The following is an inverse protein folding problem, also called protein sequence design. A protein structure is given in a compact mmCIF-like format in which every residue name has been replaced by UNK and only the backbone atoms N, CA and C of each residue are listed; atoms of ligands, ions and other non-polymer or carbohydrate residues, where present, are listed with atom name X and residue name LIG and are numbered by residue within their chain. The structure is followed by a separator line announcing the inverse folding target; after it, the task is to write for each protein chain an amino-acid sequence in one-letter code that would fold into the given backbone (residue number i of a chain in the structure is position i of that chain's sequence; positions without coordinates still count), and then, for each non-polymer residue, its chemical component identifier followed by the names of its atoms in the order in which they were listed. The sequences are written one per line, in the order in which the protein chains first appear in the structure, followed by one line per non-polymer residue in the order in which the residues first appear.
data_IF_798032211826
#
_entry.id   IF_798032211826
#
_cell.length_a   1.000
_cell.length_b   1.000
_cell.length_c   1.000
_cell.angle_alpha   90.00
_cell.angle_beta   90.00
_cell.angle_gamma   90.00
#
_symmetry.space_group_name_H-M   'P 1'
#
loop_
_entity.id
_entity.type
_entity.pdbx_description
1 polymer ?
#
# COMPACT_ATOMS: atom_id res chain seq x y z
N UNK A 1 90.81 1.49 2.90
CA UNK A 1 91.39 1.06 4.46
C UNK A 1 90.29 1.13 4.99
N UNK A 2 88.97 0.33 5.21
CA UNK A 2 89.29 -0.96 6.47
C UNK A 2 88.35 -0.64 7.18
N UNK A 3 87.59 -0.85 7.81
CA UNK A 3 86.43 -2.53 7.56
C UNK A 3 85.17 -1.83 7.86
N UNK A 4 83.76 -2.84 7.85
CA UNK A 4 83.57 -3.77 7.39
C UNK A 4 83.01 -4.44 9.45
N UNK A 5 81.61 -4.69 8.72
CA UNK A 5 80.84 -5.87 9.30
C UNK A 5 80.11 -4.69 10.88
N UNK A 6 79.25 -5.32 11.20
CA UNK A 6 77.93 -6.79 10.74
C UNK A 6 76.39 -6.27 11.03
N UNK A 7 75.27 -6.95 10.06
CA UNK A 7 74.32 -7.18 10.70
C UNK A 7 73.86 -7.77 11.57
N UNK A 8 72.57 -7.87 12.40
CA UNK A 8 71.76 -9.09 12.36
C UNK A 8 70.31 -8.95 12.53
N UNK A 9 69.67 -9.45 12.50
CA UNK A 9 68.03 -9.10 11.84
C UNK A 9 67.37 -10.25 13.44
N UNK A 10 66.53 -9.03 13.60
CA UNK A 10 65.16 -10.43 14.82
C UNK A 10 63.23 -9.63 14.55
N UNK A 11 62.80 -11.04 14.09
CA UNK A 11 61.89 -10.73 13.94
C UNK A 11 60.53 -10.85 14.88
N UNK A 12 59.55 -10.14 14.98
CA UNK A 12 57.93 -11.16 15.28
C UNK A 12 57.41 -10.60 16.51
N UNK A 13 56.33 -9.76 17.04
CA UNK A 13 55.42 -9.63 18.05
C UNK A 13 54.25 -8.87 17.53
N UNK A 14 53.23 -9.15 16.75
CA UNK A 14 52.02 -8.74 16.46
C UNK A 14 50.77 -9.98 17.63
N UNK A 15 50.25 -8.67 18.65
CA UNK A 15 49.62 -9.77 19.45
C UNK A 15 47.75 -8.94 18.45
N UNK A 16 47.06 -9.32 18.35
CA UNK A 16 45.86 -9.05 18.21
C UNK A 16 44.87 -8.72 19.17
N UNK A 17 44.47 -7.65 19.79
CA UNK A 17 43.12 -7.36 20.61
C UNK A 17 42.06 -8.10 20.06
N UNK A 18 41.35 -8.77 20.49
CA UNK A 18 39.78 -9.18 20.00
C UNK A 18 39.23 -8.89 21.21
N UNK A 19 38.39 -7.67 21.78
CA UNK A 19 37.44 -7.43 22.48
C UNK A 19 36.05 -8.32 22.64
N UNK A 20 36.17 -9.62 22.72
CA UNK A 20 34.66 -10.00 22.91
C UNK A 20 33.90 -9.32 24.06
N UNK A 21 32.55 -8.69 23.54
CA UNK A 21 31.83 -8.13 24.53
C UNK A 21 30.62 -9.66 24.74
N UNK A 22 31.26 -10.22 25.83
CA UNK A 22 29.72 -10.84 26.04
C UNK A 22 28.86 -9.95 27.16
N UNK A 23 27.67 -9.89 26.61
CA UNK A 23 26.48 -9.77 27.43
C UNK A 23 25.82 -11.16 27.69
N UNK A 24 25.67 -11.48 29.10
CA UNK A 24 24.91 -12.48 29.86
C UNK A 24 23.39 -11.53 29.78
N UNK A 25 22.60 -12.20 28.99
CA UNK A 25 20.40 -11.96 29.17
C UNK A 25 20.75 -13.23 29.91
N UNK A 26 20.83 -12.85 30.99
CA UNK A 26 19.77 -13.55 32.19
C UNK A 26 18.50 -14.03 32.31
N UNK A 27 18.14 -15.34 32.15
CA UNK A 27 16.73 -15.79 31.96
C UNK A 27 16.24 -15.71 33.02
N UNK A 28 15.37 -14.82 33.75
CA UNK A 28 14.29 -14.60 35.16
C UNK A 28 12.93 -15.63 35.00
N UNK A 29 12.46 -16.56 34.49
CA UNK A 29 11.19 -17.15 34.56
C UNK A 29 10.52 -16.31 35.75
N UNK A 30 9.92 -15.84 35.99
CA UNK A 30 8.77 -15.59 36.86
C UNK A 30 7.30 -16.46 36.65
N UNK A 31 7.83 -17.79 37.40
CA UNK A 31 6.67 -18.58 37.58
C UNK A 31 5.45 -18.09 38.49
N UNK A 32 4.41 -17.75 38.25
CA UNK A 32 3.03 -17.74 39.34
C UNK A 32 1.80 -18.18 39.00
N UNK A 33 1.44 -19.37 39.34
CA UNK A 33 0.83 -20.18 39.22
C UNK A 33 -0.49 -19.34 40.28
N UNK A 34 -1.46 -19.75 40.00
CA UNK A 34 -2.88 -19.32 40.76
C UNK A 34 -3.85 -20.69 40.77
N UNK A 35 -4.02 -21.04 41.22
CA UNK A 35 -5.05 -22.60 41.56
C UNK A 35 -6.20 -21.80 41.83
N UNK A 36 -7.55 -22.44 41.40
CA UNK A 36 -8.70 -21.70 41.73
C UNK A 36 -9.39 -22.30 43.08
N UNK A 37 -10.48 -21.25 43.50
CA UNK A 37 -10.95 -21.73 44.28
C UNK A 37 -12.61 -20.32 44.15
N UNK A 38 -14.10 -20.88 43.92
CA UNK A 38 -14.77 -22.29 44.37
C UNK A 38 -15.77 -21.30 45.11
N UNK A 39 -16.44 -21.90 44.12
CA UNK A 39 -18.57 -21.94 44.57
C UNK A 39 -19.14 -20.86 44.39
N UNK A 40 -20.60 -21.18 43.83
CA UNK A 40 -21.60 -20.25 44.43
C UNK A 40 -22.80 -19.75 43.08
N UNK A 41 -23.85 -20.73 42.76
CA UNK A 41 -24.75 -20.63 42.89
C UNK A 41 -25.84 -19.64 41.72
N UNK A 42 -25.66 -19.95 40.90
CA UNK A 42 -27.61 -20.53 39.90
C UNK A 42 -28.36 -19.49 39.62
N UNK A 43 -28.85 -20.12 38.65
CA UNK A 43 -30.13 -19.14 37.77
C UNK A 43 -30.00 -18.90 36.38
N UNK A 44 -30.52 -20.09 35.70
CA UNK A 44 -31.94 -20.21 35.11
C UNK A 44 -32.66 -18.88 34.56
N UNK A 45 -31.78 -18.99 32.63
CA UNK A 45 -33.11 -18.18 31.87
C UNK A 45 -32.67 -18.92 30.53
N UNK A 46 -33.57 -19.47 30.18
CA UNK A 46 -33.50 -19.89 28.86
C UNK A 46 -34.57 -18.93 28.28
N UNK A 47 -34.03 -18.49 27.22
CA UNK A 47 -35.18 -17.68 26.23
C UNK A 47 -34.37 -17.94 25.09
N UNK A 48 -34.92 -18.74 24.19
CA UNK A 48 -36.00 -18.68 22.85
C UNK A 48 -35.32 -18.16 21.69
N UNK A 49 -34.69 -18.74 21.28
CA UNK A 49 -34.78 -19.01 19.31
C UNK A 49 -35.59 -17.91 18.76
N UNK A 50 -35.27 -17.35 17.83
CA UNK A 50 -36.51 -16.41 16.78
C UNK A 50 -35.43 -16.23 15.83
N UNK A 51 -35.93 -17.40 14.45
CA UNK A 51 -35.78 -17.36 13.16
C UNK A 51 -36.18 -16.22 12.85
N UNK A 52 -35.72 -15.46 12.51
CA UNK A 52 -36.25 -14.31 11.43
C UNK A 52 -35.93 -15.01 9.99
N UNK A 53 -37.24 -15.93 9.40
CA UNK A 53 -37.66 -15.83 8.17
C UNK A 53 -38.14 -14.66 7.38
N UNK A 54 -37.31 -14.11 6.71
CA UNK A 54 -37.68 -12.92 5.76
C UNK A 54 -37.07 -12.39 4.45
N UNK A 55 -38.06 -13.39 3.70
CA UNK A 55 -38.36 -13.16 2.00
C UNK A 55 -37.28 -13.03 1.30
N UNK A 56 -37.07 -13.56 0.38
CA UNK A 56 -36.52 -13.64 -1.33
C UNK A 56 -37.49 -12.34 -1.78
N UNK A 57 -37.08 -11.50 -2.43
CA UNK A 57 -37.66 -10.43 -3.81
C UNK A 57 -36.59 -10.91 -4.78
N UNK A 58 -37.04 -12.02 -5.30
CA UNK A 58 -36.70 -12.27 -6.42
C UNK A 58 -37.38 -10.97 -7.87
N UNK A 59 -36.58 -10.48 -8.24
CA UNK A 59 -36.50 -9.73 -9.57
C UNK A 59 -36.89 -10.51 -10.66
N UNK A 60 -37.84 -11.06 -11.59
CA UNK A 60 -37.75 -11.58 -12.60
C UNK A 60 -36.89 -10.90 -13.99
N UNK A 61 -36.16 -11.53 -14.50
CA UNK A 61 -35.86 -12.03 -15.66
C UNK A 61 -36.46 -11.20 -16.82
N UNK A 62 -36.37 -10.78 -17.66
CA UNK A 62 -36.46 -10.23 -18.58
C UNK A 62 -35.96 -10.09 -19.92
N UNK A 63 -35.87 -10.88 -21.39
CA UNK A 63 -35.66 -11.68 -22.03
C UNK A 63 -34.35 -10.59 -23.03
N UNK A 64 -33.12 -11.34 -23.49
CA UNK A 64 -32.58 -11.48 -24.33
C UNK A 64 -33.09 -11.46 -25.68
N UNK A 65 -32.98 -10.70 -26.71
CA UNK A 65 -32.87 -10.56 -28.42
C UNK A 65 -32.29 -9.73 -29.12
N UNK A 66 -31.44 -11.17 -30.11
CA UNK A 66 -30.55 -10.85 -30.74
C UNK A 66 -31.03 -10.43 -32.37
N UNK A 67 -30.57 -9.50 -32.78
CA UNK A 67 -30.89 -9.05 -34.24
C UNK A 67 -29.61 -8.69 -34.80
N UNK A 68 -28.84 -8.95 -35.67
CA UNK A 68 -28.27 -7.97 -36.92
C UNK A 68 -28.58 -7.37 -37.73
N UNK A 69 -28.25 -6.43 -38.08
CA UNK A 69 -28.87 -5.87 -39.34
C UNK A 69 -27.55 -4.79 -40.20
N UNK A 70 -26.86 -5.02 -41.18
CA UNK A 70 -26.33 -4.62 -41.94
C UNK A 70 -27.13 -3.76 -42.74
N UNK A 71 -26.47 -2.26 -43.46
CA UNK A 71 -26.81 -1.47 -44.81
C UNK A 71 -25.38 -0.89 -44.81
N UNK A 72 -25.21 -1.14 -46.60
CA UNK A 72 -24.10 -0.55 -46.85
C UNK A 72 -24.72 0.69 -47.62
N UNK A 73 -24.32 1.79 -47.78
CA UNK A 73 -23.72 2.13 -49.35
C UNK A 73 -24.34 3.67 -49.45
N UNK A 74 -24.60 4.51 -50.58
CA UNK A 74 -22.85 4.90 -50.93
C UNK A 74 -22.92 6.23 -51.03
N UNK A 75 -21.40 7.13 -51.35
CA UNK A 75 -21.71 8.00 -51.61
C UNK A 75 -20.04 9.09 -51.96
N UNK A 76 -19.08 9.24 -52.95
CA UNK A 76 -18.32 9.72 -53.76
C UNK A 76 -18.52 11.47 -53.73
N UNK A 77 -17.83 12.48 -53.30
CA UNK A 77 -17.53 13.74 -53.78
C UNK A 77 -16.67 14.83 -53.12
N UNK A 78 -15.60 14.79 -54.60
CA UNK A 78 -14.26 16.01 -54.05
C UNK A 78 -14.13 16.78 -54.22
N UNK A 79 -12.99 17.72 -53.53
CA UNK A 79 -12.49 18.41 -54.53
C UNK A 79 -12.32 20.15 -53.34
N UNK A 80 -11.20 20.45 -53.17
CA UNK A 80 -10.96 21.64 -53.79
C UNK A 80 -10.80 23.14 -52.58
N UNK A 81 -9.16 23.04 -52.54
CA UNK A 81 -9.19 24.93 -52.14
C UNK A 81 -8.30 25.01 -50.64
N UNK A 82 -7.45 24.93 -50.26
CA UNK A 82 -6.12 25.91 -50.61
C UNK A 82 -6.56 27.14 -49.87
N UNK A 83 -4.86 27.33 -48.61
CA UNK A 83 -4.37 28.21 -48.15
C UNK A 83 -5.05 29.43 -47.20
N UNK A 84 -4.52 29.33 -45.99
CA UNK A 84 -3.42 30.87 -45.93
C UNK A 84 -3.68 30.52 -44.10
N UNK A 85 -1.81 30.68 -44.29
CA UNK A 85 -1.65 31.14 -42.98
C UNK A 85 -2.42 31.54 -41.07
N UNK A 86 -0.92 31.58 -40.58
CA UNK A 86 -1.18 32.79 -39.40
C UNK A 86 -1.61 31.94 -37.76
N UNK A 87 -0.45 32.50 -37.63
CA UNK A 87 -0.47 32.72 -35.45
C UNK A 87 0.42 31.26 -35.00
N UNK A 88 2.06 31.59 -35.17
CA UNK A 88 2.29 31.32 -33.75
C UNK A 88 1.62 31.12 -32.44
N UNK A 89 1.16 29.97 -32.14
CA UNK A 89 0.79 30.12 -30.27
C UNK A 89 1.91 29.58 -30.05
N UNK A 90 2.82 30.82 -29.09
CA UNK A 90 3.90 30.63 -28.28
C UNK A 90 3.52 29.10 -27.10
N UNK A 91 4.73 28.09 -27.87
CA UNK A 91 4.37 27.48 -26.48
C UNK A 91 4.49 27.67 -25.26
N UNK A 92 3.66 28.16 -24.63
CA UNK A 92 4.29 28.03 -23.28
C UNK A 92 5.01 26.99 -22.43
N UNK A 93 5.59 26.89 -21.89
CA UNK A 93 6.78 25.74 -21.65
C UNK A 93 6.12 25.35 -20.43
N UNK A 94 5.44 24.09 -20.15
CA UNK A 94 4.89 23.12 -19.32
C UNK A 94 6.49 23.68 -18.08
N UNK A 95 6.46 24.14 -17.07
CA UNK A 95 7.42 24.21 -16.09
C UNK A 95 7.26 23.01 -15.90
N UNK A 96 8.56 22.13 -15.93
CA UNK A 96 8.88 20.91 -15.49
C UNK A 96 8.79 20.93 -14.05
N UNK A 97 8.23 20.52 -13.27
CA UNK A 97 7.85 20.83 -11.79
C UNK A 97 9.20 20.72 -11.33
N UNK A 98 9.61 21.73 -10.62
CA UNK A 98 10.76 22.25 -9.96
C UNK A 98 10.67 21.19 -8.76
N UNK A 99 11.51 20.40 -8.54
CA UNK A 99 11.86 19.00 -7.59
C UNK A 99 12.21 20.18 -6.54
N UNK A 100 12.02 20.10 -5.31
CA UNK A 100 12.48 21.20 -4.43
C UNK A 100 13.90 20.57 -4.18
N UNK A 101 14.68 21.26 -4.20
CA UNK A 101 16.20 20.97 -3.36
C UNK A 101 16.15 20.49 -2.05
N UNK A 102 16.72 20.10 -1.79
CA UNK A 102 16.83 19.03 -0.29
C UNK A 102 16.63 19.55 0.45
N UNK A 103 17.79 20.54 0.82
CA UNK A 103 17.44 21.73 2.10
C UNK A 103 16.23 22.38 2.06
N UNK A 104 15.57 22.55 0.94
CA UNK A 104 14.21 23.29 1.26
C UNK A 104 12.92 21.95 1.63
N UNK A 105 13.40 21.09 1.40
CA UNK A 105 12.34 20.21 2.12
C UNK A 105 12.87 19.65 3.35
N UNK A 106 14.47 19.66 3.74
CA UNK A 106 14.60 19.43 5.02
C UNK A 106 13.73 20.58 5.74
N UNK A 107 13.91 21.99 5.43
CA UNK A 107 13.39 22.95 5.93
C UNK A 107 11.60 22.92 6.05
N UNK A 108 11.23 22.32 5.28
CA UNK A 108 9.66 21.98 5.51
C UNK A 108 9.45 20.78 6.47
N UNK A 109 10.11 19.70 6.15
CA UNK A 109 9.55 18.54 7.18
C UNK A 109 10.17 18.67 8.33
N UNK A 110 11.10 19.82 8.91
CA UNK A 110 11.54 19.92 10.28
C UNK A 110 9.73 21.04 11.38
N UNK A 111 9.28 21.02 10.82
CA UNK A 111 7.80 21.21 11.24
C UNK A 111 6.76 19.82 11.55
N UNK A 112 6.98 18.50 10.58
CA UNK A 112 6.38 17.39 10.87
C UNK A 112 6.60 16.83 11.75
N UNK A 113 5.43 15.97 11.95
CA UNK A 113 5.19 15.36 13.19
C UNK A 113 6.92 13.91 12.77
N UNK A 114 7.15 13.40 14.02
CA UNK A 114 8.45 13.08 13.98
C UNK A 114 8.36 11.32 13.06
N UNK A 115 7.26 10.52 12.77
CA UNK A 115 7.43 9.68 12.27
C UNK A 115 6.68 10.17 11.35
N UNK A 116 6.16 10.87 10.70
CA UNK A 116 5.73 11.14 8.76
C UNK A 116 7.54 11.77 8.38
N UNK A 117 7.96 12.77 9.49
CA UNK A 117 9.73 12.64 8.83
C UNK A 117 10.05 11.73 8.49
N UNK A 118 10.53 10.62 9.55
CA UNK A 118 11.00 9.31 9.41
C UNK A 118 10.98 8.59 7.99
N UNK A 119 9.17 8.25 7.83
CA UNK A 119 8.98 8.01 6.22
C UNK A 119 9.24 8.90 5.40
N UNK A 120 9.39 10.07 5.39
CA UNK A 120 9.66 10.91 4.41
C UNK A 120 11.27 10.98 3.80
N UNK A 121 12.01 10.40 4.93
CA UNK A 121 13.20 10.30 4.73
C UNK A 121 13.74 8.80 4.08
N UNK A 122 12.80 8.04 4.83
CA UNK A 122 13.22 6.21 4.25
C UNK A 122 12.59 6.21 2.84
N UNK A 123 11.41 7.42 2.39
CA UNK A 123 10.63 7.14 0.69
C UNK A 123 11.95 7.85 -0.38
N UNK A 124 11.84 9.27 0.46
CA UNK A 124 13.46 9.48 -0.09
C UNK A 124 14.78 8.78 -0.80
N UNK A 125 14.98 7.92 0.39
CA UNK A 125 16.33 7.27 0.08
C UNK A 125 16.19 6.43 -0.68
N UNK A 126 14.45 5.56 -0.85
CA UNK A 126 14.37 4.38 -2.03
C UNK A 126 13.57 4.75 -2.59
N UNK A 127 12.97 5.51 -3.18
CA UNK A 127 12.20 6.35 -4.23
C UNK A 127 13.06 7.93 -4.67
N UNK A 128 13.98 8.58 -4.27
CA UNK A 128 14.38 9.27 -5.23
C UNK A 128 13.62 11.08 -4.26
N UNK A 129 13.56 12.33 -5.03
CA UNK A 129 12.59 12.77 -4.69
C UNK A 129 10.97 12.76 -5.11
N UNK A 130 10.57 13.41 -4.07
CA UNK A 130 8.86 13.56 -4.65
C UNK A 130 8.76 14.06 -5.85
N UNK A 131 7.49 13.97 -6.47
CA UNK A 131 6.78 14.63 -7.50
C UNK A 131 6.24 16.00 -7.11
N UNK A 132 5.78 15.48 -5.75
CA UNK A 132 4.89 16.85 -5.21
C UNK A 132 5.46 17.16 -3.85
N UNK A 133 6.32 18.31 -3.45
CA UNK A 133 6.48 18.85 -2.16
C UNK A 133 5.60 19.94 -1.70
N UNK A 134 4.43 19.23 -0.76
CA UNK A 134 3.88 20.36 0.28
C UNK A 134 3.71 20.30 1.22
N UNK A 135 3.61 21.32 2.15
CA UNK A 135 3.40 21.41 3.80
C UNK A 135 2.85 20.68 4.51
N UNK A 136 1.39 20.28 3.78
CA UNK A 136 0.73 19.35 4.08
C UNK A 136 1.12 17.71 3.78
N UNK A 137 1.41 17.79 2.16
CA UNK A 137 1.39 16.31 1.89
C UNK A 137 2.98 16.24 0.42
N UNK A 138 3.37 14.49 0.65
CA UNK A 138 4.23 14.41 -0.35
C UNK A 138 3.66 13.22 -0.76
N UNK A 139 3.97 13.65 -2.60
CA UNK A 139 3.96 12.18 -3.56
C UNK A 139 4.65 11.82 -4.46
N UNK A 140 4.99 10.92 -4.45
CA UNK A 140 5.40 9.98 -5.46
C UNK A 140 4.59 9.46 -6.64
N UNK A 141 5.06 9.57 -7.78
CA UNK A 141 4.26 9.20 -9.22
C UNK A 141 4.91 8.09 -9.61
N UNK A 142 4.22 7.09 -10.22
CA UNK A 142 4.67 5.51 -10.55
C UNK A 142 6.05 5.22 -10.36
N UNK A 143 6.52 4.89 -9.08
CA UNK A 143 7.10 4.39 -8.82
C UNK A 143 7.20 2.88 -8.18
N UNK A 144 7.68 1.97 -9.09
CA UNK A 144 7.53 0.67 -8.40
C UNK A 144 6.44 -0.05 -9.29
N UNK A 145 5.60 -0.46 -8.75
CA UNK A 145 4.27 -0.97 -9.37
C UNK A 145 2.78 0.08 -8.36
N UNK A 146 3.16 0.79 -8.21
CA UNK A 146 2.28 1.54 -6.93
C UNK A 146 2.38 3.40 -8.39
N UNK A 147 0.61 2.95 -8.99
CA UNK A 147 0.07 4.26 -9.35
C UNK A 147 1.12 5.76 -8.34
N UNK A 148 0.53 5.94 -7.48
CA UNK A 148 1.38 7.27 -6.41
C UNK A 148 1.64 6.56 -4.86
N UNK A 149 2.38 7.11 -4.57
CA UNK A 149 2.85 7.50 -2.88
C UNK A 149 2.06 8.27 -2.52
N UNK A 150 1.61 8.26 -1.51
CA UNK A 150 1.06 9.76 -0.93
C UNK A 150 1.62 9.58 0.39
N UNK A 151 2.33 10.29 0.91
CA UNK A 151 2.59 11.01 2.48
C UNK A 151 2.07 12.37 2.98
N UNK A 152 1.24 11.96 4.31
CA UNK A 152 0.31 13.06 4.51
C UNK A 152 0.97 13.47 6.05
N UNK A 153 0.98 14.69 6.28
CA UNK A 153 1.34 15.03 7.36
C UNK A 153 0.59 14.61 8.71
N UNK A 154 -1.31 14.56 8.35
CA UNK A 154 -1.27 14.72 9.48
C UNK A 154 -1.83 12.71 9.25
N UNK A 155 -2.46 12.23 10.28
CA UNK A 155 -2.51 11.10 10.78
C UNK A 155 -4.50 10.62 11.11
N UNK A 156 -4.70 9.48 10.42
CA UNK A 156 -5.87 9.24 11.12
C UNK A 156 -5.77 7.98 11.85
N UNK A 157 -6.37 7.48 13.09
CA UNK A 157 -6.22 6.51 14.19
C UNK A 157 -7.19 5.29 13.48
N UNK A 158 -6.61 4.46 12.85
CA UNK A 158 -6.91 2.87 12.60
C UNK A 158 -6.51 1.82 13.82
N UNK A 159 -7.74 1.31 14.13
CA UNK A 159 -7.43 -0.24 15.31
C UNK A 159 -7.29 -1.23 15.09
N UNK A 160 -7.54 -1.92 14.08
CA UNK A 160 -7.11 -3.25 13.17
C UNK A 160 -5.81 -3.21 12.35
N UNK A 161 -5.02 -4.10 12.81
CA UNK A 161 -5.20 -5.40 13.55
C UNK A 161 -5.12 -4.86 15.02
N UNK A 162 -4.19 -3.80 15.18
CA UNK A 162 -3.73 -3.24 16.36
C UNK A 162 -3.71 -2.07 16.37
N UNK A 163 -4.05 -0.84 17.41
CA UNK A 163 -4.03 0.65 17.13
C UNK A 163 -2.83 1.21 16.55
N UNK A 164 -2.75 1.80 15.62
CA UNK A 164 -2.15 2.61 15.37
C UNK A 164 -2.23 3.96 14.10
N UNK A 165 -1.25 4.91 13.97
CA UNK A 165 -1.64 5.85 12.85
C UNK A 165 -1.25 5.62 11.67
N UNK A 166 -2.65 6.35 10.78
CA UNK A 166 -2.17 5.51 9.20
C UNK A 166 -2.06 7.09 8.46
N UNK A 167 -0.85 7.24 7.95
CA UNK A 167 -1.13 8.66 7.40
C UNK A 167 0.21 8.45 5.87
N UNK A 168 0.48 6.89 5.37
CA UNK A 168 0.96 6.75 4.42
C UNK A 168 0.56 6.09 3.33
N UNK A 169 -0.28 6.16 2.13
CA UNK A 169 -0.83 5.74 1.10
C UNK A 169 -0.51 5.36 -0.01
N UNK A 170 -0.45 3.65 -0.13
CA UNK A 170 0.05 3.34 -1.43
C UNK A 170 -1.05 3.04 -2.41
N UNK A 171 -1.36 3.52 -3.71
CA UNK A 171 -2.35 3.72 -4.60
C UNK A 171 -1.85 2.64 -5.79
N UNK A 172 -2.97 1.46 -6.30
CA UNK A 172 -2.35 0.75 -7.84
C UNK A 172 -3.53 0.36 -8.33
N UNK A 173 -2.64 0.36 -9.75
CA UNK A 173 -4.24 0.69 -11.11
C UNK A 173 -4.83 -1.21 -10.76
N UNK A 174 -5.93 -1.25 -10.05
CA UNK A 174 -6.76 -2.15 -10.23
C UNK A 174 -8.05 -2.49 -10.32
N UNK A 175 -8.74 -3.26 -11.32
CA UNK A 175 -10.42 -3.10 -11.29
C UNK A 175 -11.19 -3.61 -10.57
N UNK A 176 -11.52 -3.30 -9.54
CA UNK A 176 -12.20 -3.99 -8.56
C UNK A 176 -13.42 -5.05 -9.22
N UNK A 177 -13.98 -6.26 -9.14
CA UNK A 177 -15.07 -6.83 -9.69
C UNK A 177 -16.57 -5.73 -8.56
N UNK A 178 -17.25 -5.39 -9.62
CA UNK A 178 -18.26 -4.63 -8.74
C UNK A 178 -19.07 -6.06 -7.73
N UNK A 179 -19.38 -7.09 -8.25
CA UNK A 179 -19.69 -7.94 -7.07
C UNK A 179 -19.08 -8.60 -5.88
N UNK A 180 -17.50 -7.38 -5.99
CA UNK A 180 -16.78 -7.70 -4.66
C UNK A 180 -16.62 -6.52 -3.79
N UNK A 181 -17.45 -5.86 -3.88
CA UNK A 181 -17.41 -4.00 -3.46
C UNK A 181 -17.45 -4.53 -1.82
N UNK A 182 -18.54 -5.48 -1.29
CA UNK A 182 -18.95 -5.59 0.07
C UNK A 182 -18.46 -6.16 0.64
N UNK A 183 -17.62 -6.95 0.18
CA UNK A 183 -16.37 -7.91 0.78
C UNK A 183 -15.30 -7.17 1.03
N UNK A 184 -14.53 -6.42 -0.56
CA UNK A 184 -13.78 -5.54 0.36
C UNK A 184 -14.19 -4.23 1.43
N UNK A 185 -15.74 -3.89 1.56
CA UNK A 185 -15.68 -2.82 2.25
C UNK A 185 -15.42 -3.50 3.65
N UNK A 186 -15.87 -4.71 3.97
CA UNK A 186 -15.93 -5.29 5.47
C UNK A 186 -14.34 -5.89 5.63
N UNK A 187 -13.54 -5.58 4.50
CA UNK A 187 -12.33 -6.39 4.87
C UNK A 187 -11.18 -5.19 5.61
N UNK A 188 -11.12 -4.25 5.70
CA UNK A 188 -10.31 -3.07 6.57
C UNK A 188 -10.50 -1.70 6.06
N UNK A 189 -10.88 -0.92 7.09
CA UNK A 189 -10.93 0.14 7.11
C UNK A 189 -10.57 1.38 6.53
N UNK A 190 -8.77 1.01 6.06
CA UNK A 190 -8.17 2.04 5.79
C UNK A 190 -7.57 1.32 4.14
N UNK A 191 -8.66 0.26 3.74
CA UNK A 191 -8.83 0.04 2.10
C UNK A 191 -9.88 0.52 1.05
N UNK A 192 -9.83 1.92 0.45
CA UNK A 192 -10.51 1.82 -0.56
C UNK A 192 -10.03 1.94 -2.10
N UNK A 193 -11.02 1.85 -2.59
CA UNK A 193 -10.91 1.65 -4.33
C UNK A 193 -11.94 2.93 -4.67
N UNK A 194 -11.58 3.04 -6.08
CA UNK A 194 -11.96 4.14 -6.92
C UNK A 194 -12.11 3.78 -8.56
N UNK A 195 -13.55 3.32 -8.48
CA UNK A 195 -14.08 2.44 -9.77
C UNK A 195 -13.68 3.19 -10.94
N UNK A 196 -14.43 4.49 -11.24
CA UNK A 196 -13.69 5.57 -12.55
C UNK A 196 -12.50 5.56 -12.63
N UNK A 197 -11.62 5.65 -11.89
CA UNK A 197 -10.25 5.73 -12.04
C UNK A 197 -9.65 4.64 -12.20
N UNK A 198 -10.23 3.49 -11.78
CA UNK A 198 -9.64 1.62 -12.09
C UNK A 198 -8.47 1.51 -10.80
N UNK A 199 -8.45 2.39 -9.43
CA UNK A 199 -7.67 2.83 -8.24
C UNK A 199 -7.77 1.82 -7.45
N UNK A 200 -7.39 1.20 -6.41
CA UNK A 200 -7.09 0.52 -4.83
C UNK A 200 -6.04 0.78 -4.43
N UNK A 201 -6.32 1.33 -3.32
CA UNK A 201 -5.75 2.05 -2.21
C UNK A 201 -5.61 1.41 -0.91
N UNK A 202 -4.52 1.57 -0.34
CA UNK A 202 -4.09 0.95 1.29
C UNK A 202 -3.31 2.47 1.90
N UNK A 203 -4.44 2.72 3.64
CA UNK A 203 -3.13 3.67 4.12
C UNK A 203 -2.94 3.17 5.27
N UNK A 204 -1.80 3.08 5.86
CA UNK A 204 -1.08 2.42 7.50
C UNK A 204 -0.14 3.85 7.61
N UNK A 205 0.85 3.01 8.78
CA UNK A 205 2.41 3.82 8.77
C UNK A 205 3.88 3.37 7.77
N UNK A 206 3.62 2.07 7.38
CA UNK A 206 3.95 1.38 6.99
C UNK A 206 4.04 1.18 5.20
N UNK A 207 4.79 0.73 4.33
CA UNK A 207 4.92 0.80 2.91
C UNK A 207 4.60 -0.90 3.05
N UNK A 208 4.78 -1.55 3.93
CA UNK A 208 5.00 -3.19 4.07
C UNK A 208 3.55 -3.51 4.24
N UNK A 209 2.88 -2.99 5.18
CA UNK A 209 1.76 -3.19 5.41
C UNK A 209 0.44 -2.42 4.35
N UNK A 210 0.89 -1.78 3.79
CA UNK A 210 0.26 -1.10 2.82
C UNK A 210 -0.01 -2.22 1.45
N UNK A 211 1.18 -2.95 1.31
CA UNK A 211 1.21 -4.31 0.49
C UNK A 211 0.22 -5.47 1.12
N UNK A 212 0.84 -5.51 2.82
CA UNK A 212 -0.46 -7.03 3.12
C UNK A 212 -1.56 -6.40 2.29
N UNK A 213 -2.40 -5.29 2.34
CA UNK A 213 -3.54 -5.22 2.69
C UNK A 213 -3.66 -4.87 1.26
N UNK A 214 -3.29 -4.40 -0.31
CA UNK A 214 -3.67 -4.58 -1.60
C UNK A 214 -3.58 -5.92 -1.99
N UNK A 215 -2.35 -6.86 -1.40
CA UNK A 215 -2.64 -8.12 -2.01
C UNK A 215 -3.72 -9.09 -1.53
N UNK A 216 -3.77 -8.78 0.01
CA UNK A 216 -5.08 -9.56 0.04
C UNK A 216 -6.40 -8.88 0.08
N UNK A 217 -6.67 -7.77 -0.45
CA UNK A 217 -8.07 -7.37 -1.28
C UNK A 217 -7.74 -7.43 -2.91
N UNK A 218 -6.70 -7.95 -3.32
CA UNK A 218 -6.48 -8.92 -4.58
C UNK A 218 -7.08 -10.46 -4.06
N UNK A 219 -6.94 -10.76 -3.24
CA UNK A 219 -7.12 -12.28 -2.49
C UNK A 219 -8.41 -12.82 -2.33
N UNK A 220 -9.31 -11.76 -2.11
CA UNK A 220 -10.56 -11.37 -2.09
C UNK A 220 -11.50 -11.44 -2.93
N UNK A 221 -10.70 -10.32 -3.93
CA UNK A 221 -11.64 -9.41 -5.49
C UNK A 221 -11.06 -10.98 -6.24
N UNK A 222 -10.55 -11.88 -5.92
CA UNK A 222 -10.29 -13.22 -6.94
C UNK A 222 -10.88 -14.36 -6.17
N UNK A 223 -11.70 -14.17 -5.19
CA UNK A 223 -12.47 -15.43 -3.94
C UNK A 223 -11.17 -16.26 -3.93
N UNK A 224 -10.04 -16.08 -3.90
CA UNK A 224 -9.05 -16.91 -2.77
C UNK A 224 -9.06 -16.79 -1.86
N UNK A 225 -9.74 -16.03 -1.16
CA UNK A 225 -9.89 -15.89 0.25
C UNK A 225 -11.43 -15.05 0.68
N UNK A 226 -11.65 -15.26 1.78
CA UNK A 226 -12.62 -14.98 2.54
C UNK A 226 -12.26 -13.95 3.02
N UNK A 227 -13.41 -13.15 3.28
CA UNK A 227 -13.08 -11.58 4.27
C UNK A 227 -12.76 -12.13 5.74
N UNK A 228 -12.92 -13.13 6.20
CA UNK A 228 -12.50 -13.30 7.79
C UNK A 228 -11.20 -14.06 7.93
N UNK A 229 -10.96 -15.06 6.41
CA UNK A 229 -9.64 -15.57 6.28
C UNK A 229 -8.47 -14.39 6.34
N UNK A 230 -9.17 -13.52 5.27
CA UNK A 230 -8.15 -12.28 4.98
C UNK A 230 -7.41 -11.38 6.12
N UNK A 231 -8.83 -11.22 7.22
CA UNK A 231 -8.51 -10.08 8.34
C UNK A 231 -7.79 -11.19 9.08
N UNK A 232 -8.14 -12.85 9.35
CA UNK A 232 -6.99 -13.39 10.33
C UNK A 232 -5.98 -13.52 9.72
N UNK A 233 -5.52 -13.49 9.01
CA UNK A 233 -4.26 -13.27 7.76
C UNK A 233 -3.31 -12.39 8.13
N UNK A 234 -4.43 -11.21 7.93
CA UNK A 234 -3.68 -9.66 7.92
C UNK A 234 -2.97 -9.62 9.60
N UNK A 235 -3.94 -9.93 10.51
CA UNK A 235 -3.34 -9.51 11.89
C UNK A 235 -2.56 -11.07 12.22
N UNK A 236 -2.40 -12.16 12.22
CA UNK A 236 -1.04 -12.68 12.27
C UNK A 236 0.22 -12.00 11.00
N UNK A 237 0.48 -11.11 10.05
CA UNK A 237 1.41 -11.59 9.00
C UNK A 237 1.43 -10.05 9.78
N UNK A 238 0.81 -9.12 10.12
CA UNK A 238 1.07 -7.88 10.73
C UNK A 238 1.42 -7.83 12.20
N UNK A 239 1.40 -8.52 13.36
CA UNK A 239 2.07 -9.01 14.46
C UNK A 239 3.20 -9.57 14.31
N UNK A 240 3.55 -10.95 13.07
CA UNK A 240 4.83 -11.05 13.18
C UNK A 240 5.61 -9.85 11.71
N UNK A 241 5.14 -9.00 11.61
CA UNK A 241 5.76 -7.54 10.92
C UNK A 241 6.85 -6.76 12.14
N UNK A 242 5.50 -6.85 13.15
CA UNK A 242 5.44 -5.64 14.53
C UNK A 242 6.80 -6.27 15.22
N UNK A 243 6.82 -8.01 14.95
CA UNK A 243 7.77 -8.56 15.67
C UNK A 243 9.45 -8.28 14.89
N UNK A 244 9.54 -7.53 14.19
CA UNK A 244 10.82 -7.92 13.01
C UNK A 244 10.80 -8.81 11.76
N UNK A 245 9.36 -9.61 11.92
CA UNK A 245 9.60 -10.30 10.97
C UNK A 245 9.00 -10.26 9.34
N UNK A 246 9.95 -9.97 8.98
CA UNK A 246 9.48 -9.77 6.89
C UNK A 246 9.27 -10.75 6.09
N UNK A 247 9.39 -11.83 6.17
CA UNK A 247 9.59 -12.93 5.57
C UNK A 247 8.36 -13.49 4.89
N UNK A 248 7.63 -13.01 4.59
CA UNK A 248 6.06 -13.34 4.32
C UNK A 248 6.26 -12.28 2.59
N UNK A 249 5.97 -13.22 1.51
CA UNK A 249 5.70 -12.51 0.75
C UNK A 249 4.57 -11.34 0.09
N UNK A 250 3.36 -11.40 1.06
CA UNK A 250 2.54 -10.22 1.05
C UNK A 250 2.96 -9.00 1.82
N UNK A 251 4.33 -8.77 2.11
CA UNK A 251 4.79 -7.46 2.98
C UNK A 251 5.77 -7.49 1.46
N UNK A 252 6.36 -7.65 1.08
CA UNK A 252 7.71 -7.54 0.32
C UNK A 252 7.51 -6.60 -1.27
N UNK A 253 6.35 -6.96 -1.27
CA UNK A 253 5.52 -6.08 -3.01
C UNK A 253 4.27 -6.72 -3.32
N UNK A 254 3.78 -6.02 -4.20
CA UNK A 254 2.89 -6.35 -4.99
C UNK A 254 2.59 -7.48 -5.74
N UNK A 255 1.96 -8.68 -5.39
CA UNK A 255 1.84 -10.23 -5.56
C UNK A 255 0.90 -10.03 -7.02
N UNK A 256 0.70 -9.35 -7.50
CA UNK A 256 -0.92 -9.23 -8.72
C UNK A 256 0.05 -7.89 -9.64
N UNK A 257 -0.34 -8.49 -10.91
CA UNK A 257 -0.17 -7.55 -12.43
C UNK A 257 -1.18 -6.62 -12.07
N UNK A 258 -0.49 -5.07 -12.12
CA UNK A 258 -1.83 -4.16 -11.97
C UNK A 258 -1.84 -3.91 -13.20
N UNK A 259 -3.04 -3.38 -13.43
CA UNK A 259 -3.70 -3.04 -14.82
C UNK A 259 -4.18 -1.64 -15.34
N UNK A 260 -3.23 -1.42 -15.95
CA UNK A 260 -2.93 0.42 -16.55
C UNK A 260 -4.34 0.86 -16.98
N UNK A 261 -5.05 -0.76 -17.64
CA UNK A 261 -6.46 -0.18 -18.33
C UNK A 261 -7.59 -0.44 -16.91
N UNK A 262 -7.40 -0.47 -15.91
CA UNK A 262 -7.95 -0.42 -15.03
C UNK A 262 -9.57 0.64 -14.69
N UNK A 263 -9.22 1.74 -14.94
CA UNK A 263 -10.45 2.54 -15.61
C UNK A 263 -11.52 1.99 -15.72
N UNK A 264 -12.82 2.18 -15.58
CA UNK A 264 -14.46 1.86 -15.83
C UNK A 264 -14.77 3.36 -15.64
N UNK A 265 -15.12 4.03 -16.86
CA UNK A 265 -15.75 5.07 -16.99
C UNK A 265 -17.27 5.26 -16.36
N UNK A 266 -17.17 3.88 -16.32
CA UNK A 266 -19.39 4.13 -15.70
C UNK A 266 -20.22 4.61 -16.92
N UNK A 267 -20.07 4.40 -17.65
CA UNK A 267 -21.06 4.89 -19.03
C UNK A 267 -20.95 3.88 -20.14
N UNK A 268 -22.33 3.61 -20.34
CA UNK A 268 -22.87 4.80 -22.04
C UNK A 268 -22.86 5.64 -21.98
N UNK A 269 -21.80 6.38 -22.72
CA UNK A 269 -22.07 8.21 -22.79
C UNK A 269 -22.86 8.02 -24.15
N UNK A 270 -24.05 8.54 -24.24
CA UNK A 270 -25.13 8.12 -25.60
C UNK A 270 -26.15 9.49 -25.40
N UNK A 271 -25.87 10.32 -26.22
CA UNK A 271 -26.42 11.79 -26.78
C UNK A 271 -26.54 12.81 -25.60
#
# INVERSE_FOLDING_TARGET
MSHVSHAHTLTTGGRALRLASTLSCALLVASCASTPSGSGTTDDATLANTAVTGRSSAFPAGPADSAAGAVAGPGAGAAGGSMSTGSSMSSSSMSSGSSMPQSGMESMLAAWPAKQRESAMMLVAKYGAPNVSGDQVMIWYNKGPYKKIELARTEVMHNFPAPHPDYLTSTVMYKVPPAKLDELGQYDGSVWFHRTRGELSAQCDKEEANNLALNLSHDIATGRRTVADARAFYAKTAMALMAGDKSSPYLTGIMFQTNANAADMDVPHKM
#
